data_IF_947498219671
#
_entry.id   IF_947498219671
#
_cell.length_a   1.000
_cell.length_b   1.000
_cell.length_c   1.000
_cell.angle_alpha   90.00
_cell.angle_beta   90.00
_cell.angle_gamma   90.00
#
_symmetry.space_group_name_H-M   'P 1'
#
loop_
_entity.id
_entity.type
_entity.pdbx_description
1 polymer ?
#
# COMPACT_ATOMS: atom_id res chain seq x y z
N UNK A 1 -8.53 -6.86 12.77
CA UNK A 1 -7.49 -7.23 13.18
C UNK A 1 -6.54 -5.86 14.16
N UNK A 2 -5.58 -6.52 14.94
CA UNK A 2 -4.86 -5.59 15.61
C UNK A 2 -3.88 -4.83 14.90
N UNK A 3 -3.21 -3.80 15.43
CA UNK A 3 -2.47 -2.73 14.75
C UNK A 3 -0.90 -3.17 14.73
N UNK A 4 -0.30 -3.21 14.16
CA UNK A 4 1.22 -3.80 14.12
C UNK A 4 2.00 -2.73 15.08
N UNK A 5 2.54 -3.35 15.93
CA UNK A 5 3.05 -2.82 17.72
C UNK A 5 4.46 -1.61 17.03
N UNK A 6 5.47 -2.20 16.05
CA UNK A 6 6.66 -1.20 15.82
C UNK A 6 5.58 -0.47 15.21
N UNK A 7 5.07 -0.68 13.92
CA UNK A 7 4.93 0.54 12.89
C UNK A 7 3.62 1.54 14.34
N UNK A 8 2.77 0.76 14.68
CA UNK A 8 2.04 2.18 15.66
C UNK A 8 3.68 2.53 16.51
N UNK A 9 4.51 2.49 16.49
CA UNK A 9 5.77 3.01 17.70
C UNK A 9 6.37 3.96 17.13
N UNK A 10 6.21 3.80 15.56
CA UNK A 10 7.22 4.51 14.59
C UNK A 10 6.29 5.45 14.45
N UNK A 11 5.10 5.39 14.03
CA UNK A 11 4.29 6.48 13.86
C UNK A 11 3.97 7.42 15.72
N UNK A 12 3.91 6.61 16.20
CA UNK A 12 3.94 7.65 17.41
C UNK A 12 5.11 7.77 18.25
N UNK A 13 6.21 7.88 17.59
CA UNK A 13 7.39 8.90 17.11
C UNK A 13 7.37 9.89 16.01
N UNK A 14 6.60 10.14 15.51
CA UNK A 14 6.47 11.07 14.54
C UNK A 14 6.94 10.98 12.83
N UNK A 15 7.15 9.65 12.73
CA UNK A 15 7.16 9.15 11.85
C UNK A 15 6.23 8.47 10.99
N UNK A 16 5.92 9.05 9.47
CA UNK A 16 5.19 8.32 8.72
C UNK A 16 5.28 7.02 8.12
N UNK A 17 4.24 6.12 7.74
CA UNK A 17 4.86 4.98 7.41
C UNK A 17 3.90 5.30 6.18
N UNK A 18 5.19 4.68 4.77
CA UNK A 18 4.32 4.91 3.10
C UNK A 18 4.60 3.59 2.82
N UNK A 19 3.59 3.25 1.91
CA UNK A 19 3.74 2.04 1.21
C UNK A 19 4.78 2.43 -0.21
N UNK A 20 5.33 1.49 -0.71
CA UNK A 20 6.70 1.73 -1.83
C UNK A 20 6.11 1.36 -2.77
N UNK A 21 4.55 0.80 -2.70
CA UNK A 21 4.00 -0.21 -4.52
C UNK A 21 2.48 -0.12 -4.43
N UNK A 22 2.22 1.21 -4.82
CA UNK A 22 0.55 1.36 -4.87
C UNK A 22 0.38 1.29 -6.36
N UNK A 23 -0.68 -0.19 -6.39
CA UNK A 23 -0.90 -0.98 -7.43
C UNK A 23 -2.69 -0.56 -7.54
N UNK A 24 -3.17 -0.67 -8.78
CA UNK A 24 -4.77 -1.04 -8.55
C UNK A 24 -5.49 -2.48 -7.52
N UNK A 25 -4.88 -3.35 -8.14
CA UNK A 25 -5.11 -4.88 -7.41
C UNK A 25 -5.05 -4.37 -5.64
N UNK A 26 -4.47 -4.04 -5.45
CA UNK A 26 -4.33 -3.22 -3.51
C UNK A 26 -5.66 -2.51 -3.40
N UNK A 27 -5.61 -1.54 -4.49
CA UNK A 27 -7.18 -0.54 -4.27
C UNK A 27 -8.90 -1.14 -4.18
N UNK A 28 -8.70 -2.41 -5.85
CA UNK A 28 -10.04 -3.14 -5.50
C UNK A 28 -10.01 -4.41 -4.72
N UNK A 29 -8.98 -5.10 -4.32
CA UNK A 29 -8.89 -6.02 -2.81
C UNK A 29 -9.53 -5.50 -2.30
N UNK A 30 -9.28 -4.18 -1.38
CA UNK A 30 -9.66 -3.84 0.13
C UNK A 30 -8.12 -3.71 0.35
N UNK A 31 -6.79 -4.46 0.04
CA UNK A 31 -5.95 -4.47 0.63
C UNK A 31 -5.39 -3.28 1.28
N UNK A 32 -4.96 -2.28 0.07
CA UNK A 32 -4.69 -0.83 0.88
C UNK A 32 -5.41 -0.16 2.15
N UNK A 33 -6.65 -0.70 2.56
CA UNK A 33 -7.90 -0.21 3.54
C UNK A 33 -7.30 -1.18 4.43
N UNK A 34 -6.76 -2.35 4.16
CA UNK A 34 -6.55 -3.45 5.60
C UNK A 34 -4.93 -2.57 5.97
N UNK A 35 -4.05 -1.93 4.89
CA UNK A 35 -2.43 -1.40 5.26
C UNK A 35 -3.03 -0.27 6.00
N UNK A 36 -3.77 0.62 5.61
CA UNK A 36 -4.07 1.41 6.74
C UNK A 36 -4.66 1.25 7.91
N UNK A 37 -5.70 0.34 7.94
CA UNK A 37 -6.01 0.11 9.17
C UNK A 37 -5.19 -0.75 10.26
N UNK A 38 -4.11 -1.39 9.75
CA UNK A 38 -3.82 -2.49 10.48
C UNK A 38 -2.22 -2.33 10.24
N UNK A 39 -1.65 -1.50 9.71
CA UNK A 39 0.04 -1.38 9.45
C UNK A 39 0.23 0.54 9.97
N UNK A 40 -0.51 0.87 10.16
CA UNK A 40 -0.39 2.64 10.39
C UNK A 40 0.17 3.33 8.78
N UNK A 41 0.07 2.27 7.78
CA UNK A 41 0.02 3.50 6.45
C UNK A 41 -0.74 4.61 6.14
N UNK A 42 -0.24 5.78 5.64
CA UNK A 42 -0.97 7.12 5.65
C UNK A 42 -0.57 7.37 3.85
N UNK A 43 -0.18 6.78 3.15
CA UNK A 43 0.60 6.97 1.84
C UNK A 43 1.11 6.17 1.05
N UNK A 44 0.84 6.29 -0.29
CA UNK A 44 1.73 5.40 -1.15
C UNK A 44 2.60 6.16 -1.90
N UNK A 45 3.28 5.52 -2.43
CA UNK A 45 4.05 6.06 -3.86
C UNK A 45 4.09 5.03 -5.24
N UNK A 46 4.13 5.87 -6.12
CA UNK A 46 4.18 5.19 -7.14
C UNK A 46 5.32 5.87 -8.19
N UNK A 47 5.92 4.88 -8.76
CA UNK A 47 7.58 4.66 -9.01
C UNK A 47 7.05 4.45 -11.07
N UNK A 48 8.47 4.73 -11.68
CA UNK A 48 8.19 4.30 -13.37
C UNK A 48 8.72 2.83 -13.34
N UNK A 49 9.60 2.48 -12.27
CA UNK A 49 9.39 1.09 -12.58
C UNK A 49 9.36 0.27 -11.92
N UNK A 50 7.75 0.21 -11.07
CA UNK A 50 6.88 -0.26 -10.34
C UNK A 50 5.76 -0.95 -11.79
N UNK A 51 5.61 0.47 -11.88
CA UNK A 51 4.28 0.07 -13.41
C UNK A 51 4.57 -1.02 -14.20
N UNK A 52 5.38 -1.37 -15.04
CA UNK A 52 5.40 -2.40 -15.48
C UNK A 52 5.09 -3.77 -14.89
N UNK A 53 5.72 -4.00 -13.47
CA UNK A 53 4.98 -4.83 -12.82
C UNK A 53 3.73 -4.85 -12.18
N UNK A 54 2.90 -3.92 -12.38
CA UNK A 54 1.79 -3.81 -11.95
C UNK A 54 1.01 -3.71 -12.88
N UNK A 55 1.24 -3.92 -14.27
CA UNK A 55 0.53 -4.32 -15.52
C UNK A 55 0.90 -5.63 -16.11
N UNK A 56 2.11 -6.38 -15.76
CA UNK A 56 2.18 -7.38 -15.84
C UNK A 56 1.47 -8.35 -14.99
N UNK A 57 1.06 -8.35 -14.08
CA UNK A 57 0.75 -8.69 -12.70
C UNK A 57 -0.67 -8.78 -12.60
N UNK A 58 -1.77 -10.10 -13.07
CA UNK A 58 -2.89 -9.59 -12.53
C UNK A 58 -3.82 -9.25 -14.10
N UNK A 59 -5.26 -8.96 -14.57
CA UNK A 59 -6.10 -8.16 -15.46
C UNK A 59 -6.14 -6.95 -14.67
N UNK A 60 -6.39 -6.35 -13.76
CA UNK A 60 -6.55 -5.13 -13.52
C UNK A 60 -6.76 -3.88 -14.33
N UNK A 61 -5.40 -3.63 -15.18
CA UNK A 61 -5.32 -2.47 -15.66
C UNK A 61 -5.59 -2.97 -17.51
N UNK A 62 -6.57 -4.44 -17.69
CA UNK A 62 -6.44 -4.73 -19.04
C UNK A 62 -7.55 -3.80 -19.90
N UNK A 63 -8.56 -3.66 -18.84
CA UNK A 63 -10.02 -2.67 -19.21
C UNK A 63 -9.91 -1.10 -19.77
N UNK A 64 -8.48 -0.82 -19.90
CA UNK A 64 -7.92 0.72 -20.14
C UNK A 64 -6.77 0.64 -21.67
#
# INVERSE_FOLDING_TARGET
MAQNPNLAALSAAGVSVWLDDLSRDRLQSGNLKELIDTRSVVGGTTIPLLFPAALSKGTAYDGQ
#
